data_IF_559408624109
#
_entry.id   IF_559408624109
#
_cell.length_a   1.000
_cell.length_b   1.000
_cell.length_c   1.000
_cell.angle_alpha   90.00
_cell.angle_beta   90.00
_cell.angle_gamma   90.00
#
_symmetry.space_group_name_H-M   'P 1'
#
loop_
_entity.id
_entity.type
_entity.pdbx_description
1 polymer ?
#
# COMPACT_ATOMS: atom_id res chain seq x y z
N UNK A 1 -1.82 16.92 33.56
CA UNK A 1 -0.33 17.00 34.01
C UNK A 1 0.51 17.07 32.75
N UNK A 2 1.29 17.90 32.66
CA UNK A 2 1.55 18.52 31.35
C UNK A 2 3.12 17.56 31.06
N UNK A 3 3.55 16.53 31.46
CA UNK A 3 4.40 15.22 31.86
C UNK A 3 3.59 14.13 31.23
N UNK A 4 2.69 13.73 31.31
CA UNK A 4 1.75 12.72 30.41
C UNK A 4 1.37 13.33 28.92
N UNK A 5 1.40 14.80 28.63
CA UNK A 5 1.42 15.02 26.80
C UNK A 5 2.61 15.17 26.43
N UNK A 6 3.82 15.10 27.07
CA UNK A 6 5.18 15.42 26.40
C UNK A 6 5.52 14.05 26.44
N UNK A 7 5.21 12.77 27.28
CA UNK A 7 5.64 11.33 26.61
C UNK A 7 4.84 10.88 25.45
N UNK A 8 3.60 11.32 25.75
CA UNK A 8 2.69 10.54 24.38
C UNK A 8 3.74 11.01 23.11
N UNK A 9 3.44 12.62 23.07
CA UNK A 9 3.97 13.29 21.81
C UNK A 9 5.51 12.39 21.49
N UNK A 10 6.27 12.18 22.20
CA UNK A 10 7.79 11.99 22.16
C UNK A 10 7.86 10.15 21.12
N UNK A 11 6.72 9.59 22.24
CA UNK A 11 6.40 7.84 21.63
C UNK A 11 5.96 7.97 20.05
N UNK A 12 5.28 8.63 20.23
CA UNK A 12 4.75 8.96 18.88
C UNK A 12 5.71 9.15 17.88
N UNK A 13 6.30 10.29 18.27
CA UNK A 13 7.40 10.81 17.28
C UNK A 13 8.21 9.43 16.68
N UNK A 14 8.95 9.16 17.93
CA UNK A 14 9.42 7.69 17.93
C UNK A 14 9.32 6.89 17.04
N UNK A 15 8.25 6.12 17.18
CA UNK A 15 7.11 5.49 16.32
C UNK A 15 6.86 5.54 14.91
N UNK A 16 6.86 7.01 14.39
CA UNK A 16 6.81 7.30 13.32
C UNK A 16 8.02 7.20 12.46
N UNK A 17 9.13 8.02 12.69
CA UNK A 17 10.64 7.39 12.58
C UNK A 17 10.44 5.92 12.60
N UNK A 18 10.50 5.24 13.45
CA UNK A 18 10.10 3.72 13.19
C UNK A 18 9.73 2.80 11.61
N UNK A 19 8.46 3.98 11.54
CA UNK A 19 7.69 3.05 10.38
C UNK A 19 8.30 3.57 8.88
N UNK A 20 8.92 4.99 9.03
CA UNK A 20 9.49 5.34 8.06
C UNK A 20 10.33 4.68 7.82
N UNK A 21 11.77 4.69 8.45
CA UNK A 21 12.82 3.85 8.48
C UNK A 21 12.70 2.86 7.86
N UNK A 22 11.60 1.55 8.51
CA UNK A 22 11.04 0.24 7.59
C UNK A 22 10.51 0.50 6.76
N UNK A 23 9.53 1.62 6.28
CA UNK A 23 9.46 1.52 4.59
C UNK A 23 10.33 1.95 3.90
N UNK A 24 11.74 2.90 3.76
CA UNK A 24 12.67 3.05 3.45
C UNK A 24 13.25 1.57 2.81
N UNK A 25 13.65 0.95 3.92
CA UNK A 25 14.30 -0.42 3.52
C UNK A 25 13.30 -1.58 2.55
N UNK A 26 12.12 -1.34 3.04
CA UNK A 26 11.32 -2.31 1.61
C UNK A 26 11.36 -1.32 0.30
N UNK A 27 11.65 -0.05 0.30
CA UNK A 27 11.33 0.43 -0.96
C UNK A 27 12.94 0.27 -1.91
N UNK A 28 13.59 -0.03 -1.07
CA UNK A 28 15.36 -0.55 -1.31
C UNK A 28 15.49 -1.63 -1.82
N UNK A 29 14.39 -2.18 -1.37
CA UNK A 29 14.24 -3.65 -1.80
C UNK A 29 13.48 -4.14 -3.07
N UNK A 30 12.50 -3.28 -3.01
CA UNK A 30 11.74 -3.26 -4.32
C UNK A 30 12.27 -2.79 -5.34
N UNK A 31 12.93 -2.12 -5.52
CA UNK A 31 13.75 -0.99 -6.52
C UNK A 31 14.87 -1.71 -6.50
N UNK A 32 15.45 -2.53 -5.84
CA UNK A 32 16.59 -3.07 -6.27
C UNK A 32 16.97 -3.36 -7.40
N UNK A 33 18.39 -2.79 -8.33
CA UNK A 33 18.57 -2.76 -9.65
C UNK A 33 18.58 -1.94 -10.42
N UNK A 34 17.17 -1.00 -10.42
CA UNK A 34 16.17 -0.17 -11.01
C UNK A 34 17.53 0.88 -11.41
N UNK A 35 17.66 1.06 -12.50
CA UNK A 35 18.40 2.68 -12.94
C UNK A 35 17.75 3.51 -13.96
N UNK A 36 16.69 3.41 -13.64
CA UNK A 36 15.61 4.20 -14.41
C UNK A 36 14.85 5.30 -13.15
N UNK A 37 14.09 6.26 -13.78
CA UNK A 37 12.87 7.02 -13.03
C UNK A 37 11.77 7.08 -13.72
N UNK A 38 11.66 6.38 -14.87
CA UNK A 38 10.18 6.07 -15.24
C UNK A 38 9.38 5.34 -13.93
N UNK A 39 8.16 6.01 -14.03
CA UNK A 39 7.35 5.62 -13.28
C UNK A 39 7.23 4.15 -13.06
N UNK A 40 6.16 3.81 -15.06
CA UNK A 40 5.43 2.98 -15.43
C UNK A 40 7.07 1.70 -15.33
N UNK A 41 8.22 2.19 -15.40
CA UNK A 41 9.21 0.62 -15.24
C UNK A 41 9.51 0.21 -13.75
N UNK A 42 9.25 1.60 -13.04
CA UNK A 42 9.11 1.20 -11.34
C UNK A 42 8.61 0.32 -11.13
N UNK A 43 7.29 0.81 -11.43
CA UNK A 43 6.14 -0.18 -10.95
C UNK A 43 6.38 -1.48 -10.93
N UNK A 44 7.08 -2.12 -12.64
CA UNK A 44 7.30 -3.49 -13.06
C UNK A 44 8.23 -3.75 -11.90
N UNK A 45 9.19 -3.09 -11.13
CA UNK A 45 9.67 -3.77 -10.18
C UNK A 45 8.99 -3.88 -8.99
N UNK A 46 8.04 -3.07 -8.74
CA UNK A 46 7.32 -3.33 -7.26
C UNK A 46 6.20 -4.26 -8.05
N UNK A 47 5.39 -5.10 -9.21
CA UNK A 47 4.97 -5.44 -9.15
C UNK A 47 5.45 -7.26 -9.14
N UNK A 48 6.81 -7.07 -9.19
CA UNK A 48 7.82 -8.20 -9.20
C UNK A 48 7.92 -8.50 -7.85
N UNK A 49 8.39 -7.46 -6.92
CA UNK A 49 8.44 -7.72 -5.87
C UNK A 49 6.76 -8.10 -4.97
N UNK A 50 6.03 -7.31 -5.07
CA UNK A 50 4.79 -7.74 -4.65
C UNK A 50 4.01 -8.84 -4.58
N UNK A 51 4.15 -9.59 -5.95
CA UNK A 51 3.82 -10.59 -6.57
C UNK A 51 4.88 -11.69 -5.83
N UNK A 52 5.77 -11.97 -5.31
CA UNK A 52 6.68 -12.77 -4.11
C UNK A 52 6.21 -12.62 -2.78
N UNK A 53 5.79 -11.39 -1.99
CA UNK A 53 5.39 -10.69 -1.00
C UNK A 53 4.04 -11.00 -0.29
N UNK A 54 3.33 -10.77 -1.32
CA UNK A 54 1.72 -10.77 -0.95
C UNK A 54 1.08 -12.37 -0.50
N UNK A 55 0.67 -12.29 0.45
CA UNK A 55 -0.45 -13.64 0.67
C UNK A 55 -1.72 -12.98 0.50
N UNK A 56 -2.40 -13.54 -0.48
CA UNK A 56 -3.39 -13.70 -0.93
C UNK A 56 -4.44 -14.88 -0.36
N UNK A 57 -5.69 -14.88 -0.01
CA UNK A 57 -6.21 -13.38 -0.27
C UNK A 57 -5.99 -12.89 0.95
N UNK A 58 -6.52 -11.29 1.47
CA UNK A 58 -6.20 -10.58 2.57
C UNK A 58 -7.63 -9.64 2.12
N UNK A 59 -7.86 -9.22 3.28
CA UNK A 59 -9.18 -8.07 3.77
C UNK A 59 -8.39 -6.52 3.87
N UNK A 60 -8.69 -5.87 2.58
CA UNK A 60 -8.51 -4.31 2.68
C UNK A 60 -9.18 -3.30 2.98
N UNK A 61 -9.06 -1.84 3.38
CA UNK A 61 -10.59 -1.07 3.63
C UNK A 61 -10.41 0.15 2.16
N UNK A 62 -10.94 0.11 1.51
CA UNK A 62 -10.95 1.20 0.08
C UNK A 62 -11.05 2.51 1.05
N UNK A 63 -9.86 3.09 0.52
CA UNK A 63 -9.69 4.70 1.65
C UNK A 63 -10.51 5.67 0.51
N UNK A 64 -10.02 5.48 -1.21
CA UNK A 64 -10.43 6.44 -2.23
C UNK A 64 -10.88 5.63 -3.42
N UNK A 65 -12.50 5.57 -3.53
CA UNK A 65 -12.97 4.74 -4.26
C UNK A 65 -13.41 5.39 -5.57
N UNK A 66 -13.28 5.90 -6.21
CA UNK A 66 -13.33 7.62 -7.25
C UNK A 66 -13.84 7.05 -8.38
N UNK A 67 -12.96 5.27 -8.90
CA UNK A 67 -13.10 4.66 -9.84
C UNK A 67 -14.26 3.48 -10.09
N UNK A 68 -15.07 3.17 -9.06
CA UNK A 68 -16.24 2.03 -8.93
C UNK A 68 -17.09 2.72 -8.12
N UNK A 69 -18.43 2.43 -8.91
CA UNK A 69 -19.71 2.97 -8.05
C UNK A 69 -20.42 2.12 -6.70
N UNK A 70 -19.33 1.04 -6.80
CA UNK A 70 -20.05 -0.41 -5.82
C UNK A 70 -19.57 -0.46 -4.77
N UNK A 71 -18.00 0.07 -4.78
CA UNK A 71 -16.72 -0.06 -3.78
C UNK A 71 -17.04 1.34 -3.38
N UNK A 72 -17.35 2.22 -2.02
CA UNK A 72 -17.02 3.33 -1.63
C UNK A 72 -15.98 2.91 -0.65
N UNK A 73 -15.45 4.61 -0.45
CA UNK A 73 -14.70 4.77 0.98
C UNK A 73 -15.19 4.02 2.48
N UNK A 74 -14.06 3.47 2.80
CA UNK A 74 -14.49 2.82 4.04
C UNK A 74 -14.78 1.43 3.60
N UNK A 75 -15.40 0.77 2.84
CA UNK A 75 -15.78 -0.53 2.20
C UNK A 75 -14.52 -1.79 2.63
N UNK A 76 -14.83 -2.74 3.34
CA UNK A 76 -14.06 -3.55 3.05
C UNK A 76 -14.69 -4.90 2.12
N UNK A 77 -13.40 -4.73 1.39
CA UNK A 77 -12.77 -5.60 0.29
C UNK A 77 -11.86 -6.96 0.55
N UNK A 78 -12.43 -7.72 0.00
CA UNK A 78 -11.25 -8.64 -0.12
C UNK A 78 -10.53 -8.87 -1.47
N UNK A 79 -8.96 -8.86 -1.21
CA UNK A 79 -7.99 -8.35 -2.08
C UNK A 79 -8.01 -10.09 -2.62
N UNK A 80 -7.78 -10.32 -3.94
CA UNK A 80 -7.24 -11.66 -4.36
C UNK A 80 -6.59 -12.06 -5.12
N UNK A 81 -5.75 -10.66 -6.08
CA UNK A 81 -4.20 -10.92 -6.57
C UNK A 81 -3.91 -9.93 -6.77
N UNK A 82 -2.56 -9.39 -7.26
CA UNK A 82 -2.28 -8.60 -8.60
C UNK A 82 -2.69 -8.87 -9.70
N UNK A 83 -2.99 -7.84 -10.44
CA UNK A 83 -3.74 -8.04 -11.84
C UNK A 83 -2.67 -7.42 -12.67
N UNK A 84 -2.12 -6.48 -12.68
CA UNK A 84 -1.47 -5.45 -13.65
C UNK A 84 -0.95 -4.37 -12.88
N UNK A 85 -0.04 -3.62 -14.04
CA UNK A 85 0.29 -1.51 -13.47
C UNK A 85 0.19 -1.16 -14.64
N UNK A 86 -0.03 0.19 -14.16
CA UNK A 86 -0.36 0.92 -15.55
C UNK A 86 0.56 2.91 -14.68
N UNK A 87 0.64 3.32 -15.70
CA UNK A 87 1.71 4.18 -15.29
C UNK A 87 0.98 5.19 -14.20
N UNK A 88 -0.34 5.60 -14.86
CA UNK A 88 -1.22 6.71 -13.62
C UNK A 88 -1.78 5.85 -12.39
N UNK A 89 -2.04 4.61 -12.24
CA UNK A 89 -2.93 3.74 -11.37
C UNK A 89 -1.87 3.46 -10.57
N UNK A 90 -0.75 2.94 -10.94
CA UNK A 90 0.80 2.36 -10.54
C UNK A 90 -0.26 0.46 -10.20
N UNK A 91 0.39 0.01 -9.57
CA UNK A 91 -0.19 -1.19 -9.14
C UNK A 91 -1.89 -2.18 -9.01
N UNK A 92 -2.78 -2.30 -9.78
CA UNK A 92 -4.18 -2.89 -10.00
C UNK A 92 -4.35 -4.40 -9.29
N UNK A 93 -4.93 -3.81 -8.19
CA UNK A 93 -5.38 -5.46 -7.48
C UNK A 93 -7.26 -5.48 -7.69
N UNK A 94 -6.70 -7.10 -8.51
CA UNK A 94 -7.99 -7.72 -8.38
C UNK A 94 -8.66 -8.21 -7.17
N UNK A 95 -10.03 -7.44 -6.79
CA UNK A 95 -10.60 -7.32 -5.70
C UNK A 95 -12.54 -8.39 -5.81
N UNK A 96 -12.85 -8.47 -4.68
CA UNK A 96 -14.47 -9.21 -4.73
C UNK A 96 -14.82 -8.56 -3.58
N UNK A 97 -16.04 -7.86 -3.71
CA UNK A 97 -17.16 -7.45 -2.82
C UNK A 97 -18.34 -7.49 -3.47
N UNK A 98 -19.04 -8.03 -1.92
CA UNK A 98 -20.55 -8.93 -2.93
C UNK A 98 -20.80 -10.17 -3.50
N UNK A 99 -19.64 -11.09 -3.55
CA UNK A 99 -19.34 -11.69 -4.70
C UNK A 99 -19.05 -10.87 -6.40
N UNK A 100 -18.86 -9.93 -6.38
CA UNK A 100 -18.61 -9.06 -7.98
C UNK A 100 -17.27 -8.78 -8.04
N UNK A 101 -16.56 -8.97 -8.88
CA UNK A 101 -14.66 -8.73 -8.83
C UNK A 101 -14.57 -6.99 -9.38
N UNK A 102 -13.97 -6.52 -9.01
CA UNK A 102 -13.67 -5.00 -9.39
C UNK A 102 -12.33 -5.22 -9.57
N UNK A 103 -11.25 -3.83 -9.70
CA UNK A 103 -9.88 -3.47 -10.12
C UNK A 103 -9.65 -2.49 -9.38
N UNK A 104 -8.87 -2.52 -8.31
CA UNK A 104 -8.50 -1.18 -7.76
C UNK A 104 -7.42 -0.51 -7.81
N UNK A 105 -6.70 -0.05 -7.29
CA UNK A 105 -5.32 0.69 -7.57
C UNK A 105 -4.81 0.49 -5.86
N UNK A 106 -3.68 -0.55 -5.92
CA UNK A 106 -3.25 -0.74 -4.44
C UNK A 106 -3.23 0.64 -3.62
N UNK A 107 -2.75 1.42 -4.17
CA UNK A 107 -2.73 2.94 -3.40
C UNK A 107 -3.86 4.06 -2.65
N UNK A 108 -5.01 2.95 -3.47
CA UNK A 108 -6.25 2.84 -3.13
C UNK A 108 -6.97 2.60 -1.98
N UNK A 109 -5.92 1.34 -1.56
CA UNK A 109 -6.49 0.30 -0.20
C UNK A 109 -4.99 0.36 0.87
N UNK A 110 -6.18 0.21 2.03
CA UNK A 110 -5.46 0.05 3.44
C UNK A 110 -5.66 -1.87 4.07
N UNK A 111 -4.60 -2.48 4.36
CA UNK A 111 -4.87 -3.52 4.34
C UNK A 111 -5.63 -3.57 5.97
N UNK A 112 -7.03 -4.00 6.15
CA UNK A 112 -7.72 -4.06 7.69
C UNK A 112 -7.20 -4.64 8.63
N UNK A 113 -6.56 -5.40 8.48
CA UNK A 113 -5.46 -6.13 9.54
C UNK A 113 -4.26 -5.65 9.65
N UNK A 114 -3.75 -4.68 10.52
CA UNK A 114 -2.73 -4.14 10.77
C UNK A 114 -1.73 -5.24 11.36
N UNK A 115 -1.86 -5.99 11.75
CA UNK A 115 -0.93 -7.78 11.85
C UNK A 115 -0.29 -8.31 11.49
N UNK A 116 -1.21 -7.94 9.88
CA UNK A 116 -1.11 -9.05 8.86
C UNK A 116 0.31 -8.87 8.26
N UNK A 117 1.17 -9.92 7.70
CA UNK A 117 2.22 -9.26 6.81
C UNK A 117 2.75 -8.60 5.95
N UNK A 118 1.21 -8.70 5.00
CA UNK A 118 0.94 -7.90 4.29
C UNK A 118 0.67 -6.37 4.49
N UNK A 119 0.85 -6.20 5.17
CA UNK A 119 0.70 -4.40 5.83
C UNK A 119 1.98 -3.52 5.79
N UNK A 120 3.11 -4.37 5.89
CA UNK A 120 4.15 -3.54 5.99
C UNK A 120 4.28 -3.50 4.47
N UNK A 121 3.93 -4.16 3.49
CA UNK A 121 4.55 -4.03 2.41
C UNK A 121 3.44 -3.06 1.17
N UNK A 122 2.61 -3.67 1.90
CA UNK A 122 1.55 -2.16 1.36
C UNK A 122 1.68 -0.86 1.36
N UNK A 123 1.98 -0.88 2.97
CA UNK A 123 2.24 0.56 3.38
C UNK A 123 3.32 0.91 2.74
N UNK A 124 4.37 -0.02 2.57
CA UNK A 124 5.43 1.00 2.11
C UNK A 124 5.22 1.10 0.58
N UNK A 125 4.79 0.62 -0.16
CA UNK A 125 4.38 0.48 -1.62
C UNK A 125 3.40 2.19 -1.94
N UNK A 126 2.54 2.29 -1.11
CA UNK A 126 1.50 3.00 -0.81
C UNK A 126 2.55 4.58 -0.03
N UNK A 127 3.33 4.55 0.65
CA UNK A 127 4.38 5.80 0.85
C UNK A 127 5.45 5.90 -0.22
N UNK A 128 6.00 4.85 -1.29
CA UNK A 128 6.60 5.57 -2.33
C UNK A 128 5.73 5.87 -3.25
N UNK A 129 4.80 5.32 -3.88
CA UNK A 129 3.47 5.76 -5.03
C UNK A 129 3.42 7.56 -4.34
N UNK A 130 3.21 7.90 -3.39
CA UNK A 130 2.66 9.21 -2.38
C UNK A 130 3.54 10.31 -3.13
N UNK A 131 4.89 9.39 -2.96
CA UNK A 131 6.38 10.49 -2.65
C UNK A 131 6.71 10.24 -4.22
N UNK A 132 6.16 9.52 -5.42
CA UNK A 132 6.72 9.94 -6.41
C UNK A 132 5.65 10.67 -7.59
N UNK A 133 4.73 11.07 -7.23
CA UNK A 133 3.80 11.64 -7.89
C UNK A 133 4.07 13.05 -7.43
N UNK A 134 4.94 13.43 -7.57
CA UNK A 134 5.77 14.98 -8.03
C UNK A 134 6.38 15.72 -8.49
#
# INVERSE_FOLDING_TARGET
>A
SKYKKNNRIVNNQSKILKIMSANETIIKQALKGARTKDKLELCGFWFEFLSEKLVFPFSAKAVIAEYTQNVKDGDIVTVKSIYDYYDMYGIMMEVSKERKKYYIPLCELEVAEKKSGNFKYVEAYNDWFANYDF
#
